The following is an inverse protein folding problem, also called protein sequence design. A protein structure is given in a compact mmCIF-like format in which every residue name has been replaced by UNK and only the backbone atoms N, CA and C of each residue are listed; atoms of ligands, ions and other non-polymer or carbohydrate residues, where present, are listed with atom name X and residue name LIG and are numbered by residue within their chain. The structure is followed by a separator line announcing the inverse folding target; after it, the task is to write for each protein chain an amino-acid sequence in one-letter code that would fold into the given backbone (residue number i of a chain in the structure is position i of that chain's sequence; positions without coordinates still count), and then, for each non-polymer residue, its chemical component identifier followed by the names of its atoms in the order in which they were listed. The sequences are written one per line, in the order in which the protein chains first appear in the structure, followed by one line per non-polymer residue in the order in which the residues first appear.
data_IF_463018238142
#
_entry.id   IF_463018238142
#
_cell.length_a   1.000
_cell.length_b   1.000
_cell.length_c   1.000
_cell.angle_alpha   90.00
_cell.angle_beta   90.00
_cell.angle_gamma   90.00
#
_symmetry.space_group_name_H-M   'P 1'
#
loop_
_entity.id
_entity.type
_entity.pdbx_description
1 polymer ?
#
# COMPACT_ATOMS: atom_id res chain seq x y z
N UNK A 1 1.68 28.32 9.85
CA UNK A 1 1.25 27.07 10.17
C UNK A 1 2.64 26.02 8.82
N UNK A 2 3.13 26.45 8.01
CA UNK A 2 3.84 26.16 7.27
C UNK A 2 5.61 25.99 8.26
N UNK A 3 6.32 26.70 9.30
CA UNK A 3 7.56 26.54 10.22
C UNK A 3 7.07 25.25 10.62
N UNK A 4 5.69 25.07 11.46
CA UNK A 4 5.54 24.01 11.83
C UNK A 4 5.71 22.67 11.35
N UNK A 5 4.56 22.35 10.40
CA UNK A 5 4.59 21.51 9.45
C UNK A 5 6.32 21.21 9.12
N UNK A 6 7.16 21.84 8.78
CA UNK A 6 8.59 21.84 8.47
C UNK A 6 9.00 21.46 9.36
N UNK A 7 9.16 21.54 11.09
CA UNK A 7 9.93 21.14 11.75
C UNK A 7 9.59 19.75 12.45
N UNK A 8 8.28 19.64 12.44
CA UNK A 8 7.78 17.98 12.47
C UNK A 8 7.66 17.36 11.52
N UNK A 9 8.14 17.53 10.28
CA UNK A 9 8.69 16.81 9.02
C UNK A 9 9.81 16.25 9.39
N UNK A 10 11.07 17.21 9.61
CA UNK A 10 12.88 17.41 10.21
C UNK A 10 12.38 16.33 11.31
N UNK A 11 11.96 16.40 12.17
CA UNK A 11 12.07 15.82 13.68
C UNK A 11 11.94 14.52 13.62
N UNK A 12 10.70 13.96 12.76
CA UNK A 12 10.24 12.27 12.35
C UNK A 12 11.37 12.12 11.40
N UNK A 13 12.05 12.97 10.52
CA UNK A 13 13.08 12.33 9.37
C UNK A 13 14.26 12.23 10.21
N UNK A 14 14.52 12.73 11.18
CA UNK A 14 15.68 12.38 12.65
C UNK A 14 15.39 11.21 12.93
N UNK A 15 14.28 11.06 13.73
CA UNK A 15 13.88 9.76 14.39
C UNK A 15 13.92 8.49 13.71
N UNK A 16 13.38 8.60 12.89
CA UNK A 16 13.21 7.18 11.84
C UNK A 16 14.66 6.84 11.27
N UNK A 17 15.17 8.38 10.49
CA UNK A 17 16.83 7.77 9.82
C UNK A 17 17.97 7.77 10.87
N UNK A 18 17.77 7.83 11.92
CA UNK A 18 18.35 7.64 12.77
C UNK A 18 18.63 5.71 13.11
N UNK A 19 17.26 5.28 13.10
CA UNK A 19 17.04 4.03 13.39
C UNK A 19 17.25 3.32 11.85
N UNK A 20 16.78 3.82 10.93
CA UNK A 20 17.32 3.08 9.74
C UNK A 20 18.34 3.18 9.41
N UNK A 21 19.27 4.10 9.84
CA UNK A 21 21.13 3.88 9.51
C UNK A 21 21.55 2.87 10.33
N UNK A 22 21.21 2.48 11.63
CA UNK A 22 21.90 1.45 12.33
C UNK A 22 21.46 0.39 11.98
N UNK A 23 20.71 0.03 10.90
CA UNK A 23 20.02 -1.10 10.04
C UNK A 23 20.92 -1.38 8.72
N UNK A 24 21.55 -0.11 8.24
CA UNK A 24 21.99 0.32 7.10
C UNK A 24 20.80 0.22 5.87
N UNK A 25 20.15 0.79 6.35
CA UNK A 25 18.52 0.66 5.27
C UNK A 25 18.97 2.33 4.72
N UNK A 26 18.37 2.71 3.20
CA UNK A 26 18.21 4.06 3.05
C UNK A 26 17.43 4.52 3.70
N UNK A 27 17.66 6.20 3.49
CA UNK A 27 16.61 6.78 4.30
C UNK A 27 15.43 7.63 3.75
N UNK A 28 14.53 7.71 4.86
CA UNK A 28 13.15 8.15 4.35
C UNK A 28 13.16 9.49 3.44
N UNK A 29 12.46 9.05 2.07
CA UNK A 29 12.01 10.77 1.51
C UNK A 29 11.51 11.62 2.25
N UNK A 30 11.50 12.63 2.26
CA UNK A 30 10.38 13.67 2.91
C UNK A 30 9.03 13.66 2.88
N UNK A 31 8.81 13.18 1.22
CA UNK A 31 7.07 13.36 0.62
C UNK A 31 6.89 12.11 2.15
N UNK A 32 7.69 11.02 2.01
CA UNK A 32 6.87 9.48 3.22
C UNK A 32 6.67 10.12 4.20
N UNK A 33 7.47 10.81 5.05
CA UNK A 33 7.41 11.57 6.21
C UNK A 33 6.43 12.52 5.85
N UNK A 34 5.97 13.54 5.23
CA UNK A 34 4.72 14.29 5.26
C UNK A 34 3.48 13.49 5.20
N UNK A 35 3.92 12.01 4.52
CA UNK A 35 2.31 11.03 4.25
C UNK A 35 1.71 10.65 5.80
N UNK A 36 2.78 10.21 6.40
CA UNK A 36 2.77 9.65 8.11
C UNK A 36 2.15 10.72 8.99
N UNK A 37 2.83 11.95 8.90
CA UNK A 37 2.57 12.87 9.53
C UNK A 37 0.76 13.61 9.55
N UNK A 38 0.80 13.54 8.09
CA UNK A 38 -0.36 13.91 7.57
C UNK A 38 -1.92 12.86 8.33
N UNK A 39 -1.50 11.58 8.14
CA UNK A 39 -2.30 10.15 8.66
C UNK A 39 -2.41 10.47 10.12
N UNK A 40 -1.66 11.41 10.54
CA UNK A 40 -1.17 11.30 12.64
C UNK A 40 -1.71 12.78 12.60
N UNK A 41 -2.18 13.42 11.82
CA UNK A 41 -2.50 15.24 12.41
C UNK A 41 -1.58 15.95 12.55
N UNK A 42 -0.34 15.83 12.36
CA UNK A 42 1.20 15.92 12.56
C UNK A 42 1.54 15.55 14.09
N UNK A 43 0.91 14.52 14.92
CA UNK A 43 2.04 14.28 15.98
C UNK A 43 2.83 13.35 15.42
N UNK A 44 4.13 13.80 15.66
CA UNK A 44 5.51 13.26 15.45
C UNK A 44 5.52 11.62 16.10
N UNK A 45 5.70 11.62 17.39
CA UNK A 45 5.24 10.09 17.95
C UNK A 45 4.11 9.21 17.23
N UNK A 46 3.42 9.63 17.13
CA UNK A 46 2.28 8.78 16.59
C UNK A 46 2.86 8.35 15.45
N UNK A 47 3.17 9.31 14.39
CA UNK A 47 3.23 9.16 12.75
C UNK A 47 4.62 7.94 12.71
N UNK A 48 5.47 8.72 13.99
CA UNK A 48 6.84 7.48 13.67
C UNK A 48 6.42 5.95 14.45
N UNK A 49 5.26 5.87 15.28
CA UNK A 49 4.84 4.61 15.77
C UNK A 49 4.05 3.39 14.43
N UNK A 50 3.65 4.96 13.84
CA UNK A 50 2.83 3.98 12.29
C UNK A 50 3.87 3.67 11.69
N UNK A 51 4.78 4.23 10.97
CA UNK A 51 5.64 3.93 10.08
C UNK A 51 6.69 2.73 10.44
N UNK A 52 6.45 2.42 11.86
CA UNK A 52 7.12 1.21 12.40
C UNK A 52 6.39 0.30 12.18
N UNK A 53 5.30 0.55 12.69
CA UNK A 53 4.23 -0.87 12.19
C UNK A 53 3.98 -1.05 10.59
N UNK A 54 4.17 0.10 10.13
CA UNK A 54 3.82 -0.20 8.08
C UNK A 54 5.12 -0.77 7.77
N UNK A 55 6.54 -0.67 8.38
CA UNK A 55 7.54 -1.02 7.93
C UNK A 55 7.78 -2.47 8.55
N UNK A 56 7.37 -3.07 10.06
CA UNK A 56 6.87 -4.11 10.02
C UNK A 56 6.73 -5.43 9.36
N UNK A 57 4.94 -4.94 9.36
CA UNK A 57 4.28 -5.25 8.69
C UNK A 57 4.36 -5.73 6.82
N UNK A 58 5.27 -4.35 6.29
CA UNK A 58 5.94 -4.97 4.86
C UNK A 58 6.80 -6.27 4.61
N UNK A 59 7.93 -6.07 5.74
CA UNK A 59 8.91 -6.90 6.21
C UNK A 59 8.43 -7.97 6.16
N UNK A 60 7.63 -8.23 7.04
CA UNK A 60 6.81 -9.76 7.62
C UNK A 60 5.87 -10.43 6.44
N UNK A 61 5.40 -9.62 5.37
CA UNK A 61 4.61 -10.08 4.29
C UNK A 61 5.36 -10.20 2.83
N UNK A 62 6.72 -9.71 3.17
CA UNK A 62 7.71 -10.05 1.70
C UNK A 62 7.26 -8.41 0.84
N UNK A 63 6.67 -7.58 1.18
CA UNK A 63 6.28 -6.67 0.31
C UNK A 63 7.63 -5.51 0.43
N UNK A 64 8.65 -5.67 0.30
CA UNK A 64 9.42 -4.63 0.87
C UNK A 64 10.01 -4.63 -0.88
N UNK A 65 10.77 -5.39 -1.90
CA UNK A 65 10.76 -5.12 -3.23
C UNK A 65 10.01 -5.75 -3.51
N UNK A 66 9.62 -4.91 -4.85
CA UNK A 66 8.86 -5.90 -5.89
C UNK A 66 9.69 -6.12 -7.39
N UNK A 67 9.71 -7.14 -7.84
CA UNK A 67 10.32 -7.28 -9.63
C UNK A 67 9.10 -7.85 -10.38
N UNK A 68 8.13 -6.75 -10.87
CA UNK A 68 6.79 -7.43 -11.78
C UNK A 68 7.32 -7.89 -12.94
N UNK A 69 8.67 -7.64 -13.30
CA UNK A 69 9.00 -8.30 -14.62
C UNK A 69 9.27 -10.15 -14.68
N UNK A 70 9.46 -10.36 -12.95
CA UNK A 70 9.65 -11.61 -12.94
C UNK A 70 8.72 -13.15 -12.33
N UNK A 71 8.85 -14.03 -12.41
CA UNK A 71 7.57 -14.65 -11.81
C UNK A 71 8.30 -14.44 -10.14
N UNK A 72 7.06 -15.42 -8.69
CA UNK A 72 5.37 -15.12 -9.76
C UNK A 72 4.85 -13.82 -9.81
N UNK A 73 5.22 -12.66 -9.71
CA UNK A 73 4.59 -11.33 -9.51
C UNK A 73 4.24 -11.39 -11.04
N UNK A 74 5.04 -11.42 -12.03
CA UNK A 74 4.53 -11.78 -13.23
C UNK A 74 3.15 -11.94 -13.62
N UNK A 75 3.06 -13.10 -13.63
CA UNK A 75 1.84 -13.97 -13.68
C UNK A 75 0.81 -13.12 -12.77
N UNK A 76 0.86 -12.93 -11.67
CA UNK A 76 -0.51 -12.70 -10.74
C UNK A 76 -0.68 -11.34 -11.39
N UNK A 77 0.20 -10.29 -11.88
CA UNK A 77 0.20 -8.92 -12.63
C UNK A 77 -0.90 -9.13 -13.41
N UNK A 78 -0.50 -10.27 -14.61
CA UNK A 78 -1.19 -10.32 -15.93
C UNK A 78 -2.44 -10.68 -15.52
N UNK A 79 -2.88 -11.41 -14.24
CA UNK A 79 -4.14 -11.97 -14.03
C UNK A 79 -5.39 -10.68 -14.17
N UNK A 80 -5.43 -9.55 -14.06
CA UNK A 80 -6.03 -8.75 -13.87
C UNK A 80 -6.69 -8.61 -13.05
N UNK A 81 -6.74 -9.71 -11.72
CA UNK A 81 -7.54 -9.70 -10.57
C UNK A 81 -7.24 -8.59 -9.54
N UNK A 82 -6.39 -8.25 -9.86
CA UNK A 82 -6.39 -6.65 -9.17
C UNK A 82 -6.05 -5.65 -10.23
N UNK A 83 -6.74 -4.35 -10.19
CA UNK A 83 -6.29 -3.76 -11.72
C UNK A 83 -6.99 -1.87 -10.82
N UNK A 84 -5.34 -1.03 -11.28
CA UNK A 84 -6.38 0.28 -11.15
C UNK A 84 -6.78 0.84 -12.61
N UNK A 85 -8.58 1.11 -12.56
CA UNK A 85 -8.95 1.40 -13.53
C UNK A 85 -8.43 2.84 -14.14
N UNK A 86 -8.39 2.76 -15.45
CA UNK A 86 -7.50 4.35 -15.81
C UNK A 86 -8.67 5.74 -15.80
N UNK A 87 -9.83 5.79 -15.41
CA UNK A 87 -11.05 6.37 -14.91
C UNK A 87 -11.09 6.46 -13.36
N UNK A 88 -11.24 7.84 -13.02
CA UNK A 88 -11.98 8.11 -12.01
C UNK A 88 -12.80 8.53 -11.11
N UNK A 89 -13.56 8.41 -9.87
CA UNK A 89 -15.08 8.87 -9.31
C UNK A 89 -15.09 9.98 -10.25
N UNK A 90 -16.34 10.44 -9.53
CA UNK A 90 -16.65 12.11 -9.31
C UNK A 90 -15.80 12.92 -8.59
N UNK A 91 -14.96 12.03 -7.66
CA UNK A 91 -14.34 13.10 -6.55
C UNK A 91 -12.90 12.90 -7.00
N UNK A 92 -12.55 12.57 -7.99
CA UNK A 92 -11.06 12.22 -8.56
C UNK A 92 -10.20 11.59 -7.92
N UNK A 93 -11.33 10.29 -7.33
CA UNK A 93 -9.83 9.34 -6.70
C UNK A 93 -10.15 8.08 -7.61
N UNK A 94 -8.80 7.47 -7.32
CA UNK A 94 -8.36 6.73 -8.44
C UNK A 94 -9.51 5.71 -7.74
N UNK A 95 -10.26 4.32 -8.79
CA UNK A 95 -10.61 3.35 -8.67
C UNK A 95 -10.20 1.81 -8.71
N UNK A 96 -9.81 1.52 -7.71
CA UNK A 96 -9.01 0.06 -7.41
C UNK A 96 -10.12 -0.80 -7.50
N UNK A 97 -9.78 -2.12 -8.25
CA UNK A 97 -11.44 -3.04 -8.36
C UNK A 97 -10.25 -4.21 -8.03
N UNK A 98 -10.70 -5.22 -6.96
CA UNK A 98 -10.37 -6.94 -7.08
C UNK A 98 -11.32 -7.27 -7.46
N UNK A 99 -11.17 -8.46 -8.67
CA UNK A 99 -12.38 -8.87 -9.43
C UNK A 99 -11.63 -10.90 -8.73
N UNK A 100 -12.96 -10.80 -8.12
CA UNK A 100 -12.96 -12.03 -7.10
C UNK A 100 -12.85 -13.27 -7.95
N UNK A 101 -13.52 -13.74 -8.69
CA UNK A 101 -13.46 -14.68 -10.13
C UNK A 101 -12.59 -15.16 -10.66
N UNK A 102 -11.53 -14.62 -10.39
CA UNK A 102 -9.99 -14.00 -11.28
C UNK A 102 -9.06 -14.78 -10.10
N UNK A 103 -9.53 -14.73 -8.88
CA UNK A 103 -8.16 -15.11 -7.44
C UNK A 103 -8.64 -16.32 -7.62
N UNK A 104 -7.80 -17.58 -7.95
CA UNK A 104 -7.80 -18.95 -7.57
C UNK A 104 -6.67 -18.98 -6.19
N UNK A 105 -6.72 -19.38 -4.88
CA UNK A 105 -5.54 -20.18 -4.04
C UNK A 105 -4.53 -21.06 -4.28
N UNK A 106 -5.40 -21.98 -5.21
CA UNK A 106 -4.55 -23.12 -5.82
C UNK A 106 -3.85 -22.79 -7.13
N UNK A 107 -3.74 -21.96 -7.61
CA UNK A 107 -2.52 -21.19 -8.49
C UNK A 107 -1.87 -20.15 -8.23
N UNK A 108 -2.38 -19.06 -7.26
CA UNK A 108 -1.27 -18.19 -6.42
C UNK A 108 -1.51 -18.28 -5.37
N UNK A 109 0.02 -18.09 -4.84
CA UNK A 109 0.04 -18.19 -3.21
C UNK A 109 -0.97 -16.42 -2.67
N UNK A 110 -0.91 -16.70 -1.30
CA UNK A 110 -1.85 -15.12 -0.70
C UNK A 110 -0.56 -14.17 -0.85
N UNK A 111 0.92 -14.40 -0.84
CA UNK A 111 1.94 -13.87 -0.41
C UNK A 111 2.21 -13.21 -2.08
N UNK A 112 1.82 -14.15 -3.22
CA UNK A 112 1.99 -13.33 -4.27
C UNK A 112 1.36 -12.75 -4.49
N UNK A 113 -0.36 -12.34 -4.43
CA UNK A 113 -1.23 -11.86 -4.77
C UNK A 113 -1.34 -11.01 -4.05
N UNK A 114 -0.69 -10.51 -2.53
CA UNK A 114 -0.55 -9.43 -1.56
C UNK A 114 0.34 -8.95 -2.50
N UNK A 115 1.36 -9.50 -2.66
CA UNK A 115 2.68 -8.19 -3.80
C UNK A 115 2.22 -7.55 -4.55
N UNK A 116 1.05 -8.59 -5.68
CA UNK A 116 0.42 -7.87 -6.53
C UNK A 116 -0.63 -6.62 -6.72
N UNK A 117 -1.14 -6.74 -5.47
CA UNK A 117 -2.28 -5.54 -4.72
C UNK A 117 -1.20 -3.89 -4.37
N UNK A 118 -0.15 -4.44 -3.49
CA UNK A 118 0.36 -3.51 -2.97
C UNK A 118 1.33 -2.83 -3.89
N UNK A 119 1.63 -3.82 -5.01
CA UNK A 119 2.48 -3.07 -6.11
C UNK A 119 1.92 -2.48 -7.01
N UNK A 120 0.49 -2.34 -7.24
CA UNK A 120 -0.36 -1.68 -8.20
C UNK A 120 -0.71 -0.22 -7.11
N UNK A 121 -1.33 -0.88 -5.66
CA UNK A 121 -1.25 0.23 -5.03
C UNK A 121 -0.36 1.73 -4.61
N UNK A 122 1.03 1.06 -4.65
CA UNK A 122 1.78 1.77 -4.84
C UNK A 122 1.92 3.13 -5.74
N UNK A 123 2.05 2.33 -6.89
CA UNK A 123 2.45 2.66 -8.60
C UNK A 123 0.84 3.86 -8.90
N UNK A 124 0.09 3.68 -7.95
CA UNK A 124 -1.72 4.41 -8.35
C UNK A 124 -0.83 5.65 -7.20
N UNK A 125 -0.52 5.59 -6.47
CA UNK A 125 -0.16 6.42 -5.28
C UNK A 125 1.27 7.35 -5.73
N UNK A 126 1.42 7.08 -6.58
CA UNK A 126 2.94 7.99 -7.32
C UNK A 126 2.26 9.25 -7.72
N UNK A 127 0.76 9.36 -8.16
CA UNK A 127 0.07 10.39 -8.82
C UNK A 127 -0.33 10.94 -7.40
N UNK A 128 -0.72 12.35 -7.81
CA UNK A 128 -0.59 13.96 -7.34
C UNK A 128 -2.18 13.88 -6.83
N UNK A 129 -2.92 13.05 -8.21
CA UNK A 129 -4.27 13.14 -8.01
C UNK A 129 -4.44 12.36 -7.09
N UNK A 130 -4.35 11.26 -6.83
CA UNK A 130 -4.73 9.87 -6.22
C UNK A 130 -4.02 9.96 -4.73
N UNK A 131 -3.09 10.72 -4.72
CA UNK A 131 -2.39 11.25 -2.85
C UNK A 131 -3.60 11.94 -2.64
N UNK A 132 -4.28 13.26 -3.66
CA UNK A 132 -5.15 13.98 -3.16
C UNK A 132 -6.23 13.51 -2.77
N UNK A 133 -7.39 12.78 -3.63
CA UNK A 133 -8.62 12.34 -3.86
C UNK A 133 -8.43 10.84 -3.16
N UNK A 134 -7.55 10.25 -3.18
CA UNK A 134 -7.80 9.09 -2.47
C UNK A 134 -8.11 7.93 -3.59
N UNK A 135 -8.40 6.69 -2.53
CA UNK A 135 -8.70 5.27 -3.45
C UNK A 135 -9.88 4.88 -3.19
N UNK A 136 -10.75 4.57 -4.10
CA UNK A 136 -12.07 3.92 -3.73
C UNK A 136 -11.92 2.37 -4.24
N UNK A 137 -11.81 1.35 -3.21
CA UNK A 137 -11.94 -0.09 -3.46
C UNK A 137 -12.99 -0.65 -3.41
N UNK A 138 -13.47 -1.14 -5.01
CA UNK A 138 -14.33 -2.64 -5.22
C UNK A 138 -13.97 -3.66 -5.18
N UNK A 139 -14.74 -4.73 -4.57
CA UNK A 139 -14.54 -5.91 -4.01
C UNK A 139 -15.70 -6.39 -4.95
N UNK A 140 -15.14 -6.52 -6.05
CA UNK A 140 -16.16 -7.26 -7.40
C UNK A 140 -16.23 -8.96 -7.26
N UNK A 141 -17.83 -9.06 -6.87
CA UNK A 141 -18.49 -10.63 -5.86
C UNK A 141 -18.50 -11.32 -7.73
N UNK A 142 -18.85 -10.81 -8.83
CA UNK A 142 -19.72 -11.14 -10.13
C UNK A 142 -19.02 -12.54 -10.36
N UNK A 143 -20.06 -13.23 -10.17
CA UNK A 143 -19.47 -15.40 -10.80
C UNK A 143 -18.48 -15.99 -10.19
N UNK A 144 -18.41 -14.90 -9.01
CA UNK A 144 -16.89 -16.10 -7.94
C UNK A 144 -17.59 -17.13 -7.34
N UNK A 145 -16.91 -18.18 -7.42
CA UNK A 145 -17.06 -18.85 -6.52
C UNK A 145 -16.54 -18.83 -5.12
N UNK A 146 -17.54 -19.68 -3.91
CA UNK A 146 -16.89 -20.05 -2.96
C UNK A 146 -14.76 -20.74 -3.23
N UNK A 147 -14.83 -21.39 -3.90
CA UNK A 147 -13.22 -21.94 -4.00
C UNK A 147 -12.34 -21.04 -4.65
N UNK A 148 -13.17 -19.68 -5.36
CA UNK A 148 -12.29 -18.46 -5.54
C UNK A 148 -11.85 -17.39 -3.82
N UNK A 149 -12.87 -17.33 -2.88
CA UNK A 149 -12.60 -17.08 -1.56
C UNK A 149 -11.33 -16.99 -1.04
N UNK A 150 -10.98 -16.34 -0.53
CA UNK A 150 -9.88 -16.60 0.45
C UNK A 150 -10.20 -15.57 1.68
N UNK A 151 -10.35 -16.02 3.01
CA UNK A 151 -10.75 -15.17 4.00
C UNK A 151 -9.64 -14.65 4.74
N UNK A 152 -8.60 -14.99 4.80
CA UNK A 152 -7.14 -14.36 5.30
C UNK A 152 -6.65 -13.29 4.32
N UNK A 153 -6.60 -13.13 2.97
CA UNK A 153 -6.24 -12.48 2.05
C UNK A 153 -7.40 -11.49 2.46
N UNK A 154 -8.65 -11.38 2.05
CA UNK A 154 -9.51 -10.81 1.85
C UNK A 154 -9.04 -9.61 3.50
N UNK A 155 -9.13 -10.37 4.65
CA UNK A 155 -9.28 -9.44 5.57
C UNK A 155 -7.73 -8.58 5.85
N UNK A 156 -6.37 -9.59 5.43
CA UNK A 156 -5.30 -8.62 4.96
C UNK A 156 -5.57 -7.56 4.12
N UNK A 157 -6.01 -7.93 2.55
CA UNK A 157 -6.29 -6.34 1.95
C UNK A 157 -6.68 -5.09 2.61
N UNK A 158 -7.92 -5.22 3.36
CA UNK A 158 -8.93 -4.51 3.95
C UNK A 158 -7.83 -4.17 5.10
N UNK A 159 -7.49 -4.49 6.23
CA UNK A 159 -6.27 -3.95 6.95
C UNK A 159 -5.26 -3.16 6.24
N UNK A 160 -4.64 -3.76 5.05
CA UNK A 160 -3.46 -2.48 4.44
C UNK A 160 -4.46 -1.25 3.75
N UNK A 161 -5.53 -1.90 3.42
CA UNK A 161 -6.05 -0.34 3.08
C UNK A 161 -6.29 0.42 4.19
N UNK A 162 -7.04 0.05 5.59
CA UNK A 162 -6.84 1.04 6.72
C UNK A 162 -6.23 1.38 7.15
N UNK A 163 -4.85 1.60 7.24
CA UNK A 163 -3.57 1.20 7.31
C UNK A 163 -2.94 3.01 7.09
N UNK A 164 -3.57 2.85 5.75
CA UNK A 164 -2.52 3.83 5.03
C UNK A 164 -2.92 5.48 5.25
#
# INVERSE_FOLDING_TARGET
MEYFTRMATKEFLEAVNRIRGRRSVSPVSWGTAVRFLWARKWDVGRAVALHEVHEATRRREGLTCFHPGREPLHSELRTGKFTILPTRDVSGAAIAVFTARYHSPAVSSHQTTLQGVVYQLDVALESIDTQRSGLIFIYDMTESKYSNFDYDLSQKILTMLKSD
#
